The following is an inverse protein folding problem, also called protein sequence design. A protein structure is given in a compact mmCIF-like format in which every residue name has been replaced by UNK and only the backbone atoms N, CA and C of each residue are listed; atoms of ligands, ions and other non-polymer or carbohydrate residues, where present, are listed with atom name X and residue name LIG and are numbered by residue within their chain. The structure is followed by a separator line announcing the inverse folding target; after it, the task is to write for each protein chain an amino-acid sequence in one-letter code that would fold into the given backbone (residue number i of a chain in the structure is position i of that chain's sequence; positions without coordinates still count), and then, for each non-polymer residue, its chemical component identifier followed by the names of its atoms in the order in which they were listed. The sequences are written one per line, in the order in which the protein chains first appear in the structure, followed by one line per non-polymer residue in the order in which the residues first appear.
data_IF_509102530283
#
_entry.id   IF_509102530283
#
_cell.length_a   1.000
_cell.length_b   1.000
_cell.length_c   1.000
_cell.angle_alpha   90.00
_cell.angle_beta   90.00
_cell.angle_gamma   90.00
#
_symmetry.space_group_name_H-M   'P 1'
#
loop_
_entity.id
_entity.type
_entity.pdbx_description
1 polymer ?
#
# COMPACT_ATOMS: atom_id res chain seq x y z
N UNK A 1 21.92 -2.05 -7.39
CA UNK A 1 21.10 -2.44 -6.86
C UNK A 1 20.78 -1.55 -6.09
N UNK A 2 19.59 -1.10 -6.20
CA UNK A 2 18.23 -0.05 -5.91
C UNK A 2 17.59 -0.85 -3.95
N UNK A 3 18.83 -0.43 -3.23
CA UNK A 3 18.48 -0.35 -1.91
C UNK A 3 17.32 -0.59 -1.29
N UNK A 4 16.80 -2.23 -0.95
CA UNK A 4 15.35 -2.73 -0.90
C UNK A 4 14.69 -1.48 0.33
N UNK A 5 13.90 -0.92 -0.07
CA UNK A 5 13.44 0.09 0.83
C UNK A 5 12.69 -0.54 2.18
N UNK A 6 13.01 -0.31 2.94
CA UNK A 6 12.12 -1.42 4.14
C UNK A 6 10.62 -0.20 4.02
N UNK A 7 9.64 -0.68 3.20
CA UNK A 7 8.17 -0.24 3.75
C UNK A 7 7.86 0.15 4.61
N UNK A 8 7.86 -0.88 5.38
CA UNK A 8 7.33 -0.86 6.85
C UNK A 8 7.80 -0.17 7.72
N UNK A 9 9.23 0.32 7.69
CA UNK A 9 9.17 1.11 8.71
C UNK A 9 9.75 2.93 8.36
N UNK A 10 9.17 3.46 6.84
CA UNK A 10 8.94 4.27 6.28
C UNK A 10 7.55 4.89 6.55
N UNK A 11 6.43 4.05 6.68
CA UNK A 11 5.39 3.93 6.70
C UNK A 11 4.64 5.19 7.89
N UNK A 12 4.28 5.71 7.79
CA UNK A 12 3.77 7.03 8.86
C UNK A 12 2.62 5.91 9.89
N UNK A 13 1.89 5.06 9.28
CA UNK A 13 0.87 4.33 9.95
C UNK A 13 1.70 2.73 10.46
N UNK A 14 2.00 3.35 11.85
CA UNK A 14 2.75 1.44 12.36
C UNK A 14 1.40 0.49 12.49
N UNK A 15 0.08 0.65 12.77
CA UNK A 15 -0.72 -0.13 13.10
C UNK A 15 -0.86 -0.85 11.36
N UNK A 16 -1.22 -0.24 10.21
CA UNK A 16 -1.13 -0.77 9.67
C UNK A 16 -0.28 -1.55 8.61
N UNK A 17 1.34 -1.12 8.84
CA UNK A 17 2.32 -1.15 8.55
C UNK A 17 2.15 -2.60 9.39
N UNK A 18 2.34 -2.83 10.48
CA UNK A 18 2.58 -4.07 11.29
C UNK A 18 1.27 -5.28 11.15
N UNK A 19 -0.01 -4.76 10.48
CA UNK A 19 -1.01 -5.62 10.38
C UNK A 19 -0.19 -6.43 9.06
N UNK A 20 0.03 -5.79 7.20
CA UNK A 20 0.28 -6.53 6.43
C UNK A 20 1.91 -7.30 6.56
N UNK A 21 2.66 -6.89 7.50
CA UNK A 21 3.76 -7.15 8.25
C UNK A 21 3.14 -8.86 8.62
N UNK A 22 2.36 -8.83 9.33
CA UNK A 22 1.94 -9.92 10.57
C UNK A 22 0.78 -10.60 9.51
N UNK A 23 0.52 -10.36 8.44
CA UNK A 23 -0.83 -11.45 7.99
C UNK A 23 0.04 -12.41 7.02
N UNK A 24 1.69 -12.15 6.86
CA UNK A 24 2.24 -13.11 6.20
C UNK A 24 1.59 -13.49 4.94
N UNK A 25 1.75 -14.60 4.67
CA UNK A 25 1.27 -15.38 2.77
C UNK A 25 -0.50 -14.90 3.06
N UNK A 26 -0.63 -14.56 3.74
CA UNK A 26 -2.50 -14.30 3.66
C UNK A 26 -2.33 -13.03 3.04
N UNK A 27 -1.88 -11.82 3.21
CA UNK A 27 -1.59 -10.43 2.45
C UNK A 27 -0.17 -10.36 1.53
N UNK A 28 0.30 -11.69 0.98
CA UNK A 28 1.48 -11.74 0.16
C UNK A 28 1.23 -10.75 -1.33
N UNK A 29 0.25 -11.09 -1.62
CA UNK A 29 -0.14 -10.06 -3.11
C UNK A 29 -0.74 -8.73 -3.10
N UNK A 30 -1.00 -8.67 -1.95
CA UNK A 30 -1.58 -6.85 -1.29
C UNK A 30 -0.24 -6.25 -0.56
N UNK A 31 0.76 -6.98 0.04
CA UNK A 31 2.03 -6.43 0.50
C UNK A 31 2.90 -6.19 -0.61
N UNK A 32 2.61 -6.94 -2.02
CA UNK A 32 3.31 -6.30 -2.79
C UNK A 32 3.09 -5.15 -3.33
N UNK A 33 2.05 -4.94 -3.60
CA UNK A 33 0.98 -4.26 -3.87
C UNK A 33 1.39 -2.77 -3.33
N UNK A 34 0.84 -3.05 -1.48
CA UNK A 34 1.30 -1.82 -1.09
C UNK A 34 2.77 -1.36 -0.86
N UNK A 35 4.19 -2.25 -1.06
CA UNK A 35 5.25 -1.55 -1.29
C UNK A 35 5.32 -0.80 -2.86
N UNK A 36 4.92 -1.57 -3.87
CA UNK A 36 5.01 -0.27 -4.72
C UNK A 36 3.80 1.45 -4.80
N UNK A 37 2.89 1.17 -4.08
CA UNK A 37 2.65 2.00 -3.38
C UNK A 37 3.19 3.29 -3.03
N UNK A 38 3.79 2.53 -1.95
CA UNK A 38 5.07 2.78 -1.07
C UNK A 38 6.08 3.76 -1.92
N UNK A 39 6.80 3.08 -2.81
CA UNK A 39 7.79 3.45 -4.21
C UNK A 39 7.06 4.43 -4.63
N UNK A 40 5.93 4.10 -4.94
CA UNK A 40 5.61 5.66 -5.87
C UNK A 40 5.80 6.88 -5.04
N UNK A 41 4.94 6.70 -4.02
CA UNK A 41 4.90 8.24 -3.14
C UNK A 41 6.15 8.31 -2.88
N UNK A 42 7.33 7.54 -2.63
CA UNK A 42 8.18 8.19 -2.33
C UNK A 42 9.57 8.34 -3.56
N UNK A 43 8.91 7.81 -4.79
CA UNK A 43 9.49 8.50 -6.47
C UNK A 43 8.95 9.91 -6.21
N UNK A 44 7.65 10.18 -5.76
CA UNK A 44 7.18 11.64 -5.91
C UNK A 44 7.47 12.32 -5.19
N UNK A 45 8.30 12.33 -4.12
CA UNK A 45 9.07 13.47 -3.46
C UNK A 45 8.12 13.79 -2.12
N UNK A 46 6.65 12.33 -2.24
CA UNK A 46 5.60 12.73 -1.25
C UNK A 46 6.05 12.55 -0.03
N UNK A 47 5.03 12.45 0.89
CA UNK A 47 5.25 11.98 2.76
C UNK A 47 4.34 10.74 2.71
N UNK A 48 4.78 9.49 3.06
CA UNK A 48 4.43 8.20 3.28
C UNK A 48 3.17 8.41 4.26
N UNK A 49 2.21 8.76 3.81
CA UNK A 49 1.05 8.41 4.75
C UNK A 49 0.08 7.48 4.11
N UNK A 50 -1.23 7.57 4.61
CA UNK A 50 -2.12 6.86 4.39
C UNK A 50 -3.08 7.33 3.27
N UNK A 51 -2.85 8.98 3.23
CA UNK A 51 -3.36 9.55 2.30
C UNK A 51 -2.85 9.74 1.06
N UNK A 52 -1.62 9.56 0.99
CA UNK A 52 -0.98 9.10 -0.30
C UNK A 52 -0.77 8.31 -1.22
N UNK A 53 -0.86 7.07 -0.19
CA UNK A 53 -0.65 6.13 -0.36
C UNK A 53 -2.36 5.44 -1.23
N UNK A 54 -3.01 5.78 -0.71
CA UNK A 54 -4.48 5.68 -1.40
C UNK A 54 -4.33 6.40 -2.80
N UNK A 55 -4.30 7.36 -2.89
CA UNK A 55 -4.13 7.95 -3.96
C UNK A 55 -3.17 7.13 -5.04
N UNK A 56 -2.28 6.71 -4.72
CA UNK A 56 -1.58 6.06 -5.46
C UNK A 56 -2.19 4.27 -6.08
N UNK A 57 -2.63 3.80 -4.89
CA UNK A 57 -3.63 2.79 -5.33
C UNK A 57 -4.51 2.83 -5.89
N UNK A 58 -5.51 4.10 -6.30
CA UNK A 58 -6.43 4.72 -6.82
C UNK A 58 -5.78 4.71 -8.13
N UNK A 59 -4.91 5.53 -8.28
CA UNK A 59 -4.17 5.45 -9.71
C UNK A 59 -3.76 4.06 -10.58
N UNK A 60 -3.01 3.66 -9.45
CA UNK A 60 -2.90 2.17 -10.10
C UNK A 60 -3.92 1.55 -10.45
N UNK A 61 -5.00 1.47 -9.61
CA UNK A 61 -6.31 0.57 -9.96
C UNK A 61 -6.74 1.25 -10.87
N UNK A 62 -6.86 2.63 -11.48
CA UNK A 62 -7.51 3.27 -12.77
C UNK A 62 -6.73 2.62 -14.11
N UNK A 63 -5.64 2.52 -13.97
CA UNK A 63 -4.44 2.05 -14.58
C UNK A 63 -4.79 0.56 -15.20
N UNK A 64 -5.21 0.18 -14.40
CA UNK A 64 -5.28 -1.34 -14.42
C UNK A 64 -6.25 -1.94 -15.10
N UNK A 65 -5.72 -2.84 -16.17
CA UNK A 65 -6.92 -3.67 -17.31
C UNK A 65 -7.28 -5.19 -16.58
N UNK A 66 -6.35 -5.70 -16.39
CA UNK A 66 -6.27 -7.19 -15.58
C UNK A 66 -7.20 -7.25 -14.34
N UNK A 67 -8.32 -7.51 -14.25
CA UNK A 67 -9.32 -7.92 -13.76
C UNK A 67 -9.00 -8.56 -12.20
N UNK A 68 -7.57 -9.60 -12.35
CA UNK A 68 -7.27 -10.36 -11.16
C UNK A 68 -6.16 -9.23 -10.88
N UNK A 69 -5.55 -8.40 -11.39
CA UNK A 69 -4.32 -7.35 -10.55
C UNK A 69 -5.60 -6.41 -9.95
N UNK A 70 -6.34 -5.79 -10.60
CA UNK A 70 -7.51 -4.64 -9.84
C UNK A 70 -7.94 -5.06 -8.50
N UNK A 71 -8.30 -6.67 -8.66
CA UNK A 71 -8.87 -7.34 -6.89
C UNK A 71 -8.02 -6.90 -6.06
N UNK A 72 -6.27 -7.46 -6.44
CA UNK A 72 -5.66 -7.34 -5.56
C UNK A 72 -5.24 -5.94 -4.90
N UNK A 73 -5.23 -5.10 -6.01
CA UNK A 73 -5.59 -3.82 -5.53
C UNK A 73 -6.76 -3.36 -5.50
N UNK A 74 -7.82 -3.28 -5.39
CA UNK A 74 -8.89 -2.86 -4.51
C UNK A 74 -8.78 -3.47 -3.53
N UNK A 75 -8.25 -4.81 -2.80
CA UNK A 75 -8.61 -5.17 -1.55
C UNK A 75 -7.33 -4.34 -0.64
N UNK A 76 -6.27 -4.32 -1.15
CA UNK A 76 -5.34 -3.01 -0.38
C UNK A 76 -5.99 -2.50 -0.22
N UNK A 77 -6.35 -1.09 -1.10
CA UNK A 77 -7.01 -0.32 -0.91
C UNK A 77 -7.75 -0.50 0.27
N UNK A 78 -9.08 -1.25 0.00
CA UNK A 78 -9.96 -0.94 0.99
C UNK A 78 -9.58 -1.71 2.34
N UNK A 79 -8.36 -2.36 3.17
CA UNK A 79 -7.26 -2.33 3.99
C UNK A 79 -6.82 -1.02 4.59
N UNK A 80 -6.13 -0.23 3.30
CA UNK A 80 -5.73 0.88 3.66
C UNK A 80 -6.96 1.87 4.17
N UNK A 81 -7.89 2.07 3.76
CA UNK A 81 -9.00 2.90 4.22
C UNK A 81 -9.59 2.75 5.30
N UNK A 82 -9.78 1.31 6.01
CA UNK A 82 -10.32 0.49 6.80
C UNK A 82 -9.42 1.76 8.35
N UNK A 83 -8.18 1.03 8.01
CA UNK A 83 -7.27 1.73 9.28
C UNK A 83 -6.99 2.63 9.08
N UNK A 84 -7.47 4.09 8.03
CA UNK A 84 -7.54 5.19 8.05
C UNK A 84 -9.16 5.59 8.48
N UNK A 85 -10.31 4.79 8.69
CA UNK A 85 -11.65 5.19 8.87
C UNK A 85 -11.15 4.91 10.28
N UNK A 86 -10.50 3.95 11.21
CA UNK A 86 -10.79 3.35 12.40
C UNK A 86 -9.60 4.56 13.22
N UNK A 87 -8.58 5.35 12.83
CA UNK A 87 -8.22 5.92 13.42
C UNK A 87 -8.36 7.73 13.40
N UNK A 88 -9.77 7.92 12.55
CA UNK A 88 -10.36 8.98 12.99
C UNK A 88 -11.43 9.44 13.55
#
# INVERSE_FOLDING_TARGET
MLNEINVHSVMTDKALSSYFHNAGELLADESVVLGQAVTNVILAGDNVNNKNIILSLISSLEATVDVVQADIIRKTLEIVLRYTADDV
#
